data_IF_002209080910
#
_entry.id   IF_002209080910
#
_cell.length_a   1.000
_cell.length_b   1.000
_cell.length_c   1.000
_cell.angle_alpha   90.00
_cell.angle_beta   90.00
_cell.angle_gamma   90.00
#
_symmetry.space_group_name_H-M   'P 1'
#
loop_
_entity.id
_entity.type
_entity.pdbx_description
1 polymer ?
#
# COMPACT_ATOMS: atom_id res chain seq x y z
N UNK A 1 -67.07 34.69 -75.23
CA UNK A 1 -67.16 34.59 -73.93
C UNK A 1 -66.56 36.42 -73.96
N UNK A 2 -67.05 37.08 -72.55
CA UNK A 2 -66.96 38.47 -72.87
C UNK A 2 -65.77 39.08 -72.48
N UNK A 3 -65.47 39.86 -72.88
CA UNK A 3 -63.75 40.82 -72.43
C UNK A 3 -63.72 40.61 -70.95
N UNK A 4 -64.78 41.34 -70.30
CA UNK A 4 -65.16 41.31 -68.68
C UNK A 4 -64.75 40.52 -67.84
N UNK A 5 -65.16 39.07 -68.52
CA UNK A 5 -65.08 37.28 -67.63
C UNK A 5 -63.50 37.20 -68.19
N UNK A 6 -62.93 37.53 -69.40
CA UNK A 6 -61.31 36.95 -69.27
C UNK A 6 -60.60 37.83 -68.14
N UNK A 7 -60.66 39.04 -68.23
CA UNK A 7 -60.52 40.22 -67.75
C UNK A 7 -60.29 39.75 -65.74
N UNK A 8 -61.90 39.01 -65.33
CA UNK A 8 -61.84 38.49 -64.05
C UNK A 8 -61.22 37.07 -63.71
N UNK A 9 -61.02 36.50 -64.70
CA UNK A 9 -59.45 34.86 -64.79
C UNK A 9 -58.48 35.73 -64.58
N UNK A 10 -58.34 36.45 -65.27
CA UNK A 10 -56.93 36.70 -65.15
C UNK A 10 -56.37 37.21 -63.52
N UNK A 11 -57.03 38.54 -63.56
CA UNK A 11 -57.17 38.98 -62.29
C UNK A 11 -56.98 37.71 -61.02
N UNK A 12 -58.04 36.83 -61.25
CA UNK A 12 -58.14 36.02 -60.08
C UNK A 12 -57.30 34.80 -60.36
N UNK A 13 -56.34 34.52 -61.60
CA UNK A 13 -54.91 33.83 -61.79
C UNK A 13 -53.62 34.27 -60.96
N UNK A 14 -53.96 35.78 -61.33
CA UNK A 14 -52.78 36.58 -60.81
C UNK A 14 -52.67 36.82 -59.16
N UNK A 15 -54.03 37.04 -58.46
CA UNK A 15 -54.26 36.97 -57.12
C UNK A 15 -54.03 35.89 -56.58
N UNK A 16 -54.37 34.47 -56.97
CA UNK A 16 -53.96 32.98 -56.59
C UNK A 16 -52.41 32.71 -56.82
N UNK A 17 -51.85 33.36 -57.68
CA UNK A 17 -50.00 33.26 -57.71
C UNK A 17 -49.64 33.63 -56.78
N UNK A 18 -50.07 35.24 -56.58
CA UNK A 18 -49.57 35.71 -55.35
C UNK A 18 -49.46 34.97 -54.08
N UNK A 19 -50.64 34.90 -53.68
CA UNK A 19 -50.79 34.00 -52.84
C UNK A 19 -49.54 32.79 -52.37
N UNK A 20 -50.06 31.86 -53.35
CA UNK A 20 -48.88 30.97 -53.36
C UNK A 20 -47.57 30.83 -53.77
N UNK A 21 -46.81 32.13 -54.27
CA UNK A 21 -45.93 32.76 -53.89
C UNK A 21 -45.19 32.95 -52.43
N UNK A 22 -46.60 33.97 -51.93
CA UNK A 22 -46.17 34.10 -50.75
C UNK A 22 -46.22 33.14 -49.27
N UNK A 23 -47.04 32.07 -50.04
CA UNK A 23 -47.19 30.68 -48.81
C UNK A 23 -45.42 30.12 -49.31
N UNK A 24 -45.28 30.23 -50.32
CA UNK A 24 -44.09 29.21 -50.65
C UNK A 24 -42.76 29.47 -50.00
N UNK A 25 -42.83 31.28 -49.90
CA UNK A 25 -41.68 31.71 -49.47
C UNK A 25 -41.38 31.63 -48.02
N UNK A 26 -42.55 31.78 -47.11
CA UNK A 26 -42.91 31.37 -45.88
C UNK A 26 -42.76 30.27 -45.43
N UNK A 27 -43.12 29.15 -46.16
CA UNK A 27 -42.84 27.83 -45.70
C UNK A 27 -40.88 27.65 -45.61
N UNK A 28 -40.61 28.40 -46.97
CA UNK A 28 -38.95 28.18 -47.13
C UNK A 28 -38.42 28.81 -45.98
N UNK A 29 -38.62 30.21 -45.84
CA UNK A 29 -38.57 30.81 -44.34
C UNK A 29 -38.13 29.87 -43.12
N UNK A 30 -38.99 29.36 -43.21
CA UNK A 30 -39.42 28.12 -41.55
C UNK A 30 -38.05 27.25 -42.10
N UNK A 31 -38.39 26.23 -43.69
CA UNK A 31 -37.57 24.98 -43.58
C UNK A 31 -36.34 25.72 -43.28
N UNK A 32 -35.73 26.92 -43.84
CA UNK A 32 -34.70 27.41 -43.43
C UNK A 32 -34.12 27.66 -41.90
N UNK A 33 -35.19 28.38 -41.13
CA UNK A 33 -34.75 28.48 -39.64
C UNK A 33 -34.86 27.00 -38.80
N UNK A 34 -35.51 26.08 -39.14
CA UNK A 34 -35.40 24.79 -38.81
C UNK A 34 -34.16 24.34 -39.36
N UNK A 35 -33.57 24.17 -39.94
CA UNK A 35 -32.42 23.83 -40.56
C UNK A 35 -31.29 24.66 -40.35
N UNK A 36 -31.00 25.91 -39.75
CA UNK A 36 -30.53 26.62 -39.08
C UNK A 36 -30.26 26.06 -37.44
N UNK A 37 -31.09 25.64 -36.93
CA UNK A 37 -31.89 25.46 -35.41
C UNK A 37 -31.04 23.82 -35.48
N UNK A 38 -31.71 23.46 -36.31
CA UNK A 38 -30.75 22.23 -36.32
C UNK A 38 -29.35 22.01 -36.34
N UNK A 39 -28.52 22.96 -37.05
CA UNK A 39 -27.33 23.07 -37.33
C UNK A 39 -26.59 23.67 -36.27
N UNK A 40 -27.15 23.75 -35.26
CA UNK A 40 -27.04 24.90 -33.99
C UNK A 40 -26.83 23.77 -32.82
N UNK A 41 -28.00 22.91 -33.11
CA UNK A 41 -28.32 21.95 -32.17
C UNK A 41 -26.95 20.93 -32.24
N UNK A 42 -26.89 20.13 -33.04
CA UNK A 42 -25.38 19.54 -33.55
C UNK A 42 -24.00 20.15 -33.73
N UNK A 43 -24.30 21.19 -33.74
CA UNK A 43 -22.88 21.67 -33.07
C UNK A 43 -23.11 21.97 -31.53
N UNK A 44 -23.80 22.20 -30.90
CA UNK A 44 -24.01 22.18 -29.35
C UNK A 44 -23.11 20.68 -29.38
N UNK A 45 -23.89 19.24 -29.79
CA UNK A 45 -23.51 18.35 -29.30
C UNK A 45 -22.16 17.70 -29.62
N UNK A 46 -21.31 18.32 -31.17
CA UNK A 46 -20.19 18.40 -31.31
C UNK A 46 -19.24 18.75 -30.24
N UNK A 47 -19.79 19.96 -29.40
CA UNK A 47 -18.60 20.78 -28.78
C UNK A 47 -19.11 19.88 -27.51
N UNK A 48 -19.84 19.18 -27.05
CA UNK A 48 -19.98 18.43 -25.81
C UNK A 48 -19.19 17.32 -26.10
N UNK A 49 -19.35 16.37 -27.25
CA UNK A 49 -18.46 15.67 -27.02
C UNK A 49 -16.90 15.56 -27.20
N UNK A 50 -16.83 16.66 -27.74
CA UNK A 50 -14.95 17.12 -27.69
C UNK A 50 -14.51 17.41 -26.41
N UNK A 51 -15.58 18.45 -25.71
CA UNK A 51 -15.09 18.54 -24.04
C UNK A 51 -15.19 17.21 -23.44
N UNK A 52 -15.91 16.46 -24.14
CA UNK A 52 -15.91 14.87 -23.11
C UNK A 52 -14.66 14.17 -23.24
N UNK A 53 -14.08 14.35 -24.51
CA UNK A 53 -13.08 13.85 -24.87
C UNK A 53 -11.69 14.30 -24.21
N UNK A 54 -11.90 15.40 -23.98
CA UNK A 54 -10.95 16.70 -23.17
C UNK A 54 -10.69 16.25 -22.39
N UNK A 55 -11.75 16.23 -21.39
CA UNK A 55 -12.07 15.74 -19.90
C UNK A 55 -11.08 14.06 -19.43
N UNK A 56 -11.54 13.52 -20.59
CA UNK A 56 -11.31 11.96 -20.65
C UNK A 56 -9.75 11.75 -20.57
N UNK A 57 -8.88 12.37 -21.61
CA UNK A 57 -7.98 12.84 -21.58
C UNK A 57 -6.90 12.88 -20.37
N UNK A 58 -7.71 14.11 -19.68
CA UNK A 58 -6.97 15.23 -18.45
C UNK A 58 -7.23 13.47 -17.83
N UNK A 59 -8.17 12.78 -17.24
CA UNK A 59 -8.20 11.82 -16.65
C UNK A 59 -7.48 11.15 -16.40
N UNK A 60 -7.22 10.68 -18.03
CA UNK A 60 -6.53 9.35 -18.20
C UNK A 60 -4.67 9.83 -17.72
N UNK A 61 -4.41 11.08 -18.38
CA UNK A 61 -2.99 11.72 -17.72
C UNK A 61 -2.50 11.75 -16.16
N UNK A 62 -3.75 11.99 -15.59
CA UNK A 62 -3.61 12.02 -14.52
C UNK A 62 -3.25 11.19 -13.53
N UNK A 63 -4.39 9.95 -14.12
CA UNK A 63 -4.14 8.52 -13.85
C UNK A 63 -2.86 7.81 -13.89
N UNK A 64 -2.05 8.39 -15.13
CA UNK A 64 -0.50 8.14 -15.61
C UNK A 64 0.12 8.59 -14.57
N UNK A 65 0.09 9.62 -14.43
CA UNK A 65 0.95 10.60 -13.17
C UNK A 65 1.08 10.06 -11.80
N UNK A 66 -0.14 9.54 -11.69
CA UNK A 66 -0.49 8.78 -9.89
C UNK A 66 0.58 7.80 -10.39
N UNK A 67 0.05 6.83 -11.58
CA UNK A 67 0.83 5.27 -11.24
C UNK A 67 2.05 5.43 -11.58
N UNK A 68 2.73 6.39 -12.27
CA UNK A 68 4.34 6.79 -12.48
C UNK A 68 5.26 6.97 -11.13
N UNK A 69 3.75 7.85 -10.20
CA UNK A 69 4.53 8.05 -8.77
C UNK A 69 4.49 6.45 -7.48
N UNK A 70 3.25 6.11 -8.01
CA UNK A 70 3.12 4.93 -7.02
C UNK A 70 4.50 3.50 -7.57
N UNK A 71 5.10 3.77 -8.84
CA UNK A 71 5.96 2.75 -9.37
C UNK A 71 7.57 3.19 -8.87
N UNK A 72 7.52 4.78 -8.65
CA UNK A 72 9.04 5.01 -8.46
C UNK A 72 8.40 5.14 -7.23
N UNK A 73 7.84 5.72 -6.05
CA UNK A 73 8.10 4.88 -4.66
C UNK A 73 8.10 3.44 -4.12
N UNK A 74 7.40 2.56 -5.04
CA UNK A 74 8.53 1.13 -4.92
C UNK A 74 9.55 1.20 -5.67
N UNK A 75 9.97 1.60 -6.34
CA UNK A 75 11.41 1.40 -6.81
C UNK A 75 12.58 1.69 -5.92
N UNK A 76 12.25 2.74 -4.82
CA UNK A 76 12.71 3.42 -4.01
C UNK A 76 12.64 3.07 -2.58
N UNK A 77 11.55 2.26 -2.37
CA UNK A 77 11.50 1.36 -1.56
C UNK A 77 12.29 0.03 -1.58
N UNK A 78 12.47 -0.41 -2.92
CA UNK A 78 12.95 -1.70 -3.06
C UNK A 78 14.64 -1.64 -3.03
N UNK A 79 15.15 0.09 -3.42
CA UNK A 79 16.56 0.41 -3.16
C UNK A 79 16.83 0.54 -1.74
N UNK A 80 16.45 1.04 -0.83
CA UNK A 80 16.41 1.29 0.38
C UNK A 80 16.27 -0.16 1.27
N UNK A 81 15.12 -1.34 0.57
CA UNK A 81 16.00 -2.34 1.36
C UNK A 81 17.40 -3.35 0.50
N UNK A 82 17.13 -3.46 -0.50
CA UNK A 82 18.59 -4.18 -0.76
C UNK A 82 19.73 -3.42 -0.12
N UNK A 83 19.37 -2.20 0.05
CA UNK A 83 20.74 -1.07 0.48
C UNK A 83 21.20 -1.74 2.07
N UNK A 84 20.04 -1.99 2.76
CA UNK A 84 19.42 -2.48 4.30
C UNK A 84 20.14 -3.85 3.94
N UNK A 85 20.03 -4.79 3.20
CA UNK A 85 20.56 -5.93 2.80
C UNK A 85 22.00 -6.05 2.86
N UNK A 86 22.54 -5.33 2.03
CA UNK A 86 23.98 -5.17 1.50
C UNK A 86 24.75 -5.01 2.70
N UNK A 87 24.22 -3.92 3.18
CA UNK A 87 24.74 -3.64 4.76
C UNK A 87 24.74 -4.75 6.29
N UNK A 88 23.32 -5.25 6.28
CA UNK A 88 23.65 -6.45 6.93
C UNK A 88 24.67 -7.36 6.98
N UNK A 89 24.29 -7.82 5.07
CA UNK A 89 25.94 -8.81 4.82
C UNK A 89 27.65 -8.44 4.64
N UNK A 90 27.60 -6.96 5.23
CA UNK A 90 28.67 -6.35 4.99
C UNK A 90 29.22 -6.32 6.60
N UNK A 91 28.21 -6.11 7.43
CA UNK A 91 28.02 -6.32 9.19
C UNK A 91 28.92 -8.38 9.51
N UNK A 92 27.84 -9.12 8.66
CA UNK A 92 27.69 -10.34 9.22
C UNK A 92 29.08 -10.91 8.72
N UNK A 93 29.54 -10.52 7.23
CA UNK A 93 31.04 -10.70 7.28
C UNK A 93 32.17 -10.04 7.86
N UNK A 94 31.92 -8.80 8.46
CA UNK A 94 33.20 -8.61 9.45
C UNK A 94 32.92 -9.30 10.77
N UNK A 95 31.72 -9.48 10.97
CA UNK A 95 31.65 -10.33 12.54
C UNK A 95 32.19 -11.81 12.04
N UNK A 96 32.18 -12.48 11.19
CA UNK A 96 32.75 -13.78 10.53
C UNK A 96 34.19 -13.62 10.78
N UNK A 97 34.79 -12.40 10.25
CA UNK A 97 36.03 -12.80 9.90
C UNK A 97 36.73 -12.39 11.85
N UNK A 98 35.74 -11.27 12.29
CA UNK A 98 36.31 -11.06 13.89
C UNK A 98 36.32 -12.57 14.58
N UNK A 99 35.25 -13.36 14.52
CA UNK A 99 35.60 -14.76 14.77
C UNK A 99 36.51 -15.76 14.53
N UNK A 100 36.61 -15.49 13.09
CA UNK A 100 37.86 -16.44 12.39
C UNK A 100 39.36 -15.86 13.25
N UNK A 101 39.78 -14.68 12.95
CA UNK A 101 40.62 -14.10 13.67
C UNK A 101 40.66 -14.62 15.35
N UNK A 102 39.40 -14.95 16.14
CA UNK A 102 39.83 -15.11 17.58
C UNK A 102 39.97 -16.58 17.58
N UNK A 103 39.66 -16.81 16.56
CA UNK A 103 39.58 -18.93 16.66
C UNK A 103 40.97 -19.03 16.07
N UNK A 104 41.52 -18.22 15.30
CA UNK A 104 42.94 -18.52 15.18
C UNK A 104 43.79 -18.52 16.12
N UNK A 105 43.75 -17.27 16.72
CA UNK A 105 44.73 -16.49 17.65
C UNK A 105 44.58 -17.65 18.86
N UNK A 106 42.99 -18.30 19.20
CA UNK A 106 42.84 -19.21 20.37
C UNK A 106 43.30 -20.75 20.33
N UNK A 107 43.78 -21.10 19.23
CA UNK A 107 44.42 -22.60 18.52
C UNK A 107 45.99 -22.45 19.05
N UNK A 108 46.96 -20.29 18.64
CA UNK A 108 47.75 -21.09 19.24
C UNK A 108 48.46 -20.13 20.53
N UNK A 109 47.28 -20.31 21.51
CA UNK A 109 47.64 -20.01 22.94
C UNK A 109 48.06 -21.54 23.84
N UNK A 110 48.91 -22.05 24.42
CA UNK A 110 49.83 -22.65 25.14
C UNK A 110 48.62 -22.60 26.31
N UNK A 111 47.80 -24.30 26.53
CA UNK A 111 46.80 -24.12 27.75
C UNK A 111 47.25 -23.82 29.51
N UNK A 112 47.05 -22.07 29.42
CA UNK A 112 46.94 -21.48 30.51
C UNK A 112 45.62 -22.27 31.10
N UNK A 113 45.38 -23.51 31.32
CA UNK A 113 44.75 -24.12 32.57
C UNK A 113 43.98 -23.12 33.71
N UNK A 114 43.35 -21.84 33.72
CA UNK A 114 43.14 -22.01 35.10
C UNK A 114 41.62 -20.85 35.18
N UNK A 115 40.51 -21.57 35.16
CA UNK A 115 38.92 -21.21 35.47
C UNK A 115 38.93 -22.39 36.21
N UNK A 116 39.09 -22.82 37.14
CA UNK A 116 38.84 -23.97 38.38
C UNK A 116 37.79 -22.96 38.85
N UNK A 117 36.58 -23.82 39.15
CA UNK A 117 35.55 -24.00 39.98
C UNK A 117 35.59 -22.55 41.23
N UNK A 118 35.17 -21.63 40.86
CA UNK A 118 33.43 -21.04 42.21
C UNK A 118 32.51 -21.33 41.23
N UNK A 119 32.17 -22.50 40.82
CA UNK A 119 30.43 -22.38 40.59
C UNK A 119 30.07 -22.59 42.30
N UNK A 120 29.22 -21.24 42.72
CA UNK A 120 29.29 -20.95 43.88
C UNK A 120 27.63 -22.39 44.46
N UNK A 121 27.45 -22.48 45.23
CA UNK A 121 26.63 -23.81 45.35
C UNK A 121 25.06 -23.12 45.41
N UNK A 122 24.79 -24.05 44.16
CA UNK A 122 23.10 -23.69 43.46
C UNK A 122 23.35 -22.97 42.10
N UNK A 123 24.44 -22.79 41.71
CA UNK A 123 24.19 -22.45 40.50
C UNK A 123 24.18 -23.03 39.07
N UNK A 124 23.14 -23.15 38.05
CA UNK A 124 23.32 -23.71 37.02
C UNK A 124 23.88 -23.30 36.16
N UNK A 125 24.51 -24.42 35.24
CA UNK A 125 25.56 -24.51 34.10
C UNK A 125 24.35 -23.71 33.00
N UNK A 126 24.43 -22.61 32.80
CA UNK A 126 23.72 -22.04 31.48
C UNK A 126 23.77 -22.49 29.95
N UNK A 127 25.23 -22.87 30.07
CA UNK A 127 25.36 -23.26 28.68
C UNK A 127 25.23 -24.42 28.34
N UNK A 128 24.88 -25.37 29.16
CA UNK A 128 23.72 -26.85 28.89
C UNK A 128 22.63 -26.80 29.33
N UNK A 129 22.10 -25.83 30.18
CA UNK A 129 20.84 -25.62 30.02
C UNK A 129 19.58 -24.98 28.91
N UNK A 130 19.00 -26.22 28.22
CA UNK A 130 18.07 -25.94 27.29
C UNK A 130 16.54 -25.19 28.07
N UNK A 131 16.66 -24.18 27.64
CA UNK A 131 15.67 -23.27 28.05
C UNK A 131 14.42 -23.25 26.07
N UNK A 132 14.54 -24.26 25.85
CA UNK A 132 13.85 -24.79 24.65
C UNK A 132 12.59 -25.52 25.18
N UNK A 133 13.08 -26.35 26.37
CA UNK A 133 12.42 -27.23 26.76
C UNK A 133 11.12 -26.25 27.45
N UNK A 134 11.12 -25.07 27.88
CA UNK A 134 10.35 -24.34 29.13
C UNK A 134 9.38 -23.74 28.41
N UNK A 135 8.50 -23.11 29.04
CA UNK A 135 7.13 -22.56 28.81
C UNK A 135 7.66 -21.55 27.70
N UNK A 136 7.45 -21.15 26.19
CA UNK A 136 7.45 -20.01 25.68
C UNK A 136 6.62 -19.18 25.99
N UNK A 137 7.04 -17.78 25.86
CA UNK A 137 5.34 -16.78 25.86
C UNK A 137 5.77 -15.98 24.70
N UNK A 138 4.72 -16.37 23.47
CA UNK A 138 4.71 -15.72 22.25
C UNK A 138 3.33 -14.98 22.14
N UNK A 139 2.56 -14.37 23.48
CA UNK A 139 1.26 -13.74 23.37
C UNK A 139 1.56 -12.19 23.78
N UNK A 140 0.59 -11.43 22.98
CA UNK A 140 0.94 -10.01 23.53
C UNK A 140 1.13 -9.56 25.28
N UNK A 141 2.25 -8.77 25.19
CA UNK A 141 2.46 -8.64 26.83
C UNK A 141 1.21 -7.78 27.42
N UNK A 142 0.30 -7.24 26.79
CA UNK A 142 -1.00 -6.62 27.40
C UNK A 142 -2.04 -7.56 27.92
N UNK A 143 -1.88 -8.55 27.13
CA UNK A 143 -3.08 -9.83 27.82
C UNK A 143 -2.55 -9.93 28.74
N UNK A 144 -3.65 -10.12 30.04
CA UNK A 144 -3.61 -10.43 31.51
C UNK A 144 -3.57 -11.95 31.83
N UNK A 145 -4.44 -12.31 31.33
CA UNK A 145 -4.57 -14.03 31.78
C UNK A 145 -3.53 -15.00 30.75
N UNK A 146 -3.35 -14.27 29.48
CA UNK A 146 -1.97 -15.45 29.14
C UNK A 146 -0.59 -15.36 30.29
N UNK A 147 -0.80 -13.77 30.42
CA UNK A 147 0.93 -13.39 30.74
C UNK A 147 0.79 -14.00 32.40
N UNK A 148 -0.27 -14.41 33.24
CA UNK A 148 -0.52 -14.74 34.26
C UNK A 148 -0.43 -16.37 34.53
N UNK A 149 -0.64 -16.89 32.94
CA UNK A 149 -1.07 -18.49 33.08
C UNK A 149 0.25 -18.85 32.70
N UNK A 150 1.61 -18.43 31.87
CA UNK A 150 2.44 -18.54 31.14
C UNK A 150 3.79 -18.41 32.86
N UNK A 151 3.56 -17.35 33.24
CA UNK A 151 4.08 -17.02 34.71
C UNK A 151 3.93 -18.12 35.88
N UNK A 152 2.89 -18.81 35.79
CA UNK A 152 2.36 -20.07 36.32
C UNK A 152 3.13 -21.16 35.91
N UNK A 153 3.30 -21.27 34.68
CA UNK A 153 4.10 -22.52 34.02
C UNK A 153 5.65 -22.02 34.46
N UNK A 154 6.42 -20.76 34.47
CA UNK A 154 7.78 -20.76 34.76
C UNK A 154 8.08 -20.60 36.10
N UNK A 155 7.06 -20.52 37.12
CA UNK A 155 7.57 -20.99 38.50
C UNK A 155 7.17 -22.30 38.72
N UNK A 156 6.42 -23.19 38.05
CA UNK A 156 6.89 -24.84 38.13
C UNK A 156 7.73 -25.47 37.11
N UNK A 157 8.46 -24.76 35.85
CA UNK A 157 9.64 -25.20 35.37
C UNK A 157 10.82 -24.72 36.58
N UNK A 158 10.97 -23.52 36.69
CA UNK A 158 12.32 -23.73 38.21
C UNK A 158 12.03 -24.60 39.20
N UNK A 159 10.89 -24.90 39.21
CA UNK A 159 11.03 -26.09 40.34
C UNK A 159 11.17 -27.48 39.89
N UNK A 160 10.93 -27.89 38.81
CA UNK A 160 10.63 -29.04 38.62
C UNK A 160 12.58 -29.04 37.80
N UNK A 161 13.18 -28.27 37.49
CA UNK A 161 14.18 -28.13 37.02
C UNK A 161 15.72 -27.27 38.00
N UNK A 162 14.86 -27.51 39.19
CA UNK A 162 15.62 -27.38 40.53
C UNK A 162 16.52 -25.39 40.51
N UNK A 163 16.07 -24.96 39.61
CA UNK A 163 16.57 -23.65 39.63
C UNK A 163 16.71 -22.45 41.05
N UNK A 164 17.67 -22.61 41.90
CA UNK A 164 17.48 -22.44 42.80
C UNK A 164 17.68 -20.44 43.39
N UNK A 165 18.63 -20.46 42.53
CA UNK A 165 19.54 -18.89 42.02
C UNK A 165 19.09 -18.22 41.48
N UNK A 166 18.84 -16.35 42.13
CA UNK A 166 17.71 -15.49 41.42
C UNK A 166 18.69 -14.78 40.07
N UNK A 167 19.99 -14.93 39.94
CA UNK A 167 20.44 -14.46 39.03
C UNK A 167 20.27 -15.40 38.02
N UNK A 168 20.31 -17.11 37.95
CA UNK A 168 19.61 -17.87 36.77
C UNK A 168 18.67 -18.09 36.37
N UNK A 169 17.82 -17.70 37.02
CA UNK A 169 16.10 -17.47 37.36
C UNK A 169 15.86 -16.46 36.20
N UNK A 170 16.48 -14.72 36.56
CA UNK A 170 16.40 -13.73 35.47
C UNK A 170 16.78 -14.45 34.79
N UNK A 171 18.21 -14.43 34.01
CA UNK A 171 18.81 -15.21 33.10
C UNK A 171 17.88 -16.06 32.21
N UNK A 172 17.11 -17.37 32.65
CA UNK A 172 16.42 -17.72 31.92
C UNK A 172 15.06 -17.54 31.95
N UNK A 173 14.37 -16.75 32.72
CA UNK A 173 13.17 -15.82 32.26
C UNK A 173 13.46 -14.95 31.28
N UNK A 174 14.42 -14.07 31.02
CA UNK A 174 14.49 -13.55 29.76
C UNK A 174 14.13 -14.41 28.83
N UNK A 175 15.15 -15.45 28.29
CA UNK A 175 15.41 -16.41 27.55
C UNK A 175 13.83 -17.19 27.25
N UNK A 176 13.29 -17.16 28.11
CA UNK A 176 11.62 -17.41 27.63
C UNK A 176 10.48 -17.02 27.53
N UNK A 177 11.27 -15.46 26.85
CA UNK A 177 10.41 -14.56 25.43
C UNK A 177 10.73 -14.18 24.96
N UNK A 178 9.69 -15.10 23.49
CA UNK A 178 10.04 -15.37 22.24
C UNK A 178 10.52 -13.90 21.39
N UNK A 179 9.33 -13.16 22.06
CA UNK A 179 9.36 -11.51 21.06
C UNK A 179 9.58 -10.57 22.17
N UNK A 180 10.40 -10.06 22.05
CA UNK A 180 10.85 -8.84 22.57
C UNK A 180 9.97 -7.58 21.65
N UNK A 181 8.40 -7.50 21.84
CA UNK A 181 7.52 -6.74 21.35
C UNK A 181 7.72 -5.24 22.37
N UNK A 182 8.77 -4.50 22.75
CA UNK A 182 9.54 -3.37 23.03
C UNK A 182 8.92 -2.45 22.27
N UNK A 183 8.92 -2.65 21.25
CA UNK A 183 9.02 -1.66 20.18
C UNK A 183 7.22 -1.26 19.87
N UNK A 184 6.24 -2.16 20.41
CA UNK A 184 4.96 -2.04 20.31
C UNK A 184 4.85 -1.21 22.02
N UNK A 185 5.32 -1.15 22.69
CA UNK A 185 5.42 -0.90 24.13
C UNK A 185 5.56 0.33 23.85
N UNK A 186 6.50 1.09 22.59
CA UNK A 186 6.86 2.15 22.55
C UNK A 186 6.03 2.94 21.31
N UNK A 187 5.13 2.25 20.79
CA UNK A 187 4.05 2.56 20.11
C UNK A 187 2.98 3.10 20.26
N UNK A 188 3.04 4.10 20.90
CA UNK A 188 2.07 5.31 21.39
C UNK A 188 1.98 6.13 20.25
#
# INVERSE_FOLDING_TARGET
MSITEAFKALLTIQKNTAVQFQAAQFQAERAQARAEEQRRLDAKRLAAVEEQRRLDNERFMEQRRIDAKRIASIDEQRQLDNNRFDEQRRIDAEKLSLLEEIAKNSVNRPEQSQISATQADGRIDLTRFQTSDGPQFKGPFQAVEPFLTWMRGVKIFFSTRNVSHSDDKRLILGALISETNLLSYYAN
#
